data_IF_228083559065
#
_entry.id   IF_228083559065
#
_cell.length_a   1.000
_cell.length_b   1.000
_cell.length_c   1.000
_cell.angle_alpha   90.00
_cell.angle_beta   90.00
_cell.angle_gamma   90.00
#
_symmetry.space_group_name_H-M   'P 1'
#
loop_
_entity.id
_entity.type
_entity.pdbx_description
1 polymer ?
#
# COMPACT_ATOMS: atom_id res chain seq x y z
N UNK A 1 14.50 -32.01 -21.80
CA UNK A 1 14.87 -31.25 -20.54
C UNK A 1 15.62 -30.10 -20.60
N UNK A 2 15.14 -29.11 -19.57
CA UNK A 2 15.82 -27.92 -19.87
C UNK A 2 16.53 -28.14 -18.02
N UNK A 3 18.00 -28.14 -17.50
CA UNK A 3 18.69 -27.78 -16.49
C UNK A 3 17.87 -26.61 -15.91
N UNK A 4 17.84 -26.58 -14.45
CA UNK A 4 17.30 -24.83 -14.25
C UNK A 4 18.45 -24.50 -13.87
N UNK A 5 18.80 -22.79 -13.88
CA UNK A 5 19.66 -21.85 -13.80
C UNK A 5 19.71 -21.70 -12.63
N UNK A 6 20.14 -21.27 -11.65
CA UNK A 6 20.89 -20.60 -10.02
C UNK A 6 21.50 -19.54 -10.44
N UNK A 7 21.18 -18.01 -10.43
CA UNK A 7 21.87 -16.79 -10.47
C UNK A 7 21.86 -16.23 -9.32
N UNK A 8 23.07 -15.94 -8.73
CA UNK A 8 22.91 -15.34 -7.51
C UNK A 8 23.46 -14.39 -7.56
N UNK A 9 22.95 -13.36 -6.98
CA UNK A 9 23.16 -11.54 -7.59
C UNK A 9 23.66 -10.84 -6.03
N UNK A 10 24.77 -9.84 -6.18
CA UNK A 10 24.60 -8.88 -5.41
C UNK A 10 24.10 -8.19 -5.09
N UNK A 11 23.67 -7.58 -4.02
CA UNK A 11 22.41 -6.37 -3.92
C UNK A 11 23.23 -5.11 -4.22
N UNK A 12 24.33 -5.15 -4.10
CA UNK A 12 25.50 -3.81 -4.65
C UNK A 12 25.10 -3.43 -6.40
N UNK A 13 24.25 -4.76 -7.46
CA UNK A 13 24.55 -4.16 -8.61
C UNK A 13 23.36 -3.37 -8.75
N UNK A 14 22.28 -2.72 -7.77
CA UNK A 14 21.21 -2.48 -7.74
C UNK A 14 20.61 -1.10 -6.56
N UNK A 15 20.94 -0.32 -6.01
CA UNK A 15 21.08 0.27 -4.46
C UNK A 15 19.39 1.18 -5.27
N UNK A 16 19.10 1.83 -6.53
CA UNK A 16 18.39 2.36 -6.88
C UNK A 16 16.79 1.64 -6.93
N UNK A 17 16.46 0.25 -6.78
CA UNK A 17 15.52 -0.05 -6.66
C UNK A 17 14.89 -0.48 -5.95
N UNK A 18 16.04 -0.29 -4.10
CA UNK A 18 16.35 -0.76 -2.94
C UNK A 18 15.75 0.36 -2.24
N UNK A 19 15.57 1.68 -2.73
CA UNK A 19 15.16 3.43 -2.39
C UNK A 19 14.01 3.73 -2.77
N UNK A 20 13.69 2.86 -4.19
CA UNK A 20 12.30 3.24 -4.60
C UNK A 20 11.23 3.26 -3.91
N UNK A 21 10.23 4.33 -3.73
CA UNK A 21 8.92 4.26 -3.31
C UNK A 21 8.50 3.20 -4.67
N UNK A 22 7.66 2.04 -4.10
CA UNK A 22 6.78 0.87 -4.39
C UNK A 22 5.14 1.26 -4.64
N UNK A 23 4.77 0.84 -5.60
CA UNK A 23 3.51 1.32 -5.70
C UNK A 23 2.50 -0.36 -6.06
N UNK A 24 2.75 -1.02 -5.62
CA UNK A 24 2.21 -2.46 -6.04
C UNK A 24 1.94 -2.54 -4.42
N UNK A 25 0.37 -3.28 -4.00
CA UNK A 25 -0.36 -3.47 -3.14
C UNK A 25 0.85 -4.04 -1.54
N UNK A 26 1.53 -5.27 -1.88
CA UNK A 26 2.53 -5.68 -1.07
C UNK A 26 3.11 -4.98 -0.56
N UNK A 27 3.99 -4.28 -1.58
CA UNK A 27 5.41 -3.37 -1.78
C UNK A 27 4.76 -2.07 -0.30
N UNK A 28 3.84 -1.34 -1.22
CA UNK A 28 3.49 -0.39 -0.38
C UNK A 28 2.91 -0.60 1.34
N UNK A 29 2.30 -1.62 1.20
CA UNK A 29 1.50 -2.00 2.72
C UNK A 29 2.77 -2.39 3.55
N UNK A 30 4.16 -2.42 2.98
CA UNK A 30 5.56 -2.68 3.25
C UNK A 30 6.39 -1.77 3.84
N UNK A 31 6.09 -0.43 2.90
CA UNK A 31 7.31 -0.06 2.73
C UNK A 31 6.02 1.62 3.84
N UNK A 32 5.08 1.48 3.74
CA UNK A 32 4.34 2.42 4.73
C UNK A 32 3.59 2.20 6.18
N UNK A 33 3.52 0.69 5.88
CA UNK A 33 2.77 0.25 7.20
C UNK A 33 4.11 -0.34 7.79
N UNK A 34 3.65 -0.52 9.10
CA UNK A 34 4.60 -1.83 10.10
C UNK A 34 4.17 -3.14 9.92
N UNK A 35 4.53 -3.76 8.44
CA UNK A 35 4.27 -4.75 8.25
C UNK A 35 5.42 -6.43 8.29
N UNK A 36 4.99 -6.86 9.77
CA UNK A 36 6.29 -7.73 10.50
C UNK A 36 5.47 -9.15 9.75
N UNK A 37 6.32 -10.19 9.65
CA UNK A 37 5.70 -11.54 9.59
C UNK A 37 4.11 -11.81 9.03
N UNK A 38 4.16 -11.53 7.54
CA UNK A 38 2.33 -11.22 7.13
C UNK A 38 1.50 -10.22 7.95
N UNK A 39 2.04 -9.66 9.00
CA UNK A 39 1.04 -9.18 9.70
C UNK A 39 1.36 -7.73 10.11
N UNK A 40 0.18 -6.55 9.24
CA UNK A 40 -0.22 -5.43 9.28
C UNK A 40 -0.56 -4.69 10.42
N UNK A 41 0.04 -3.72 11.53
CA UNK A 41 -0.37 -2.82 12.09
C UNK A 41 -0.81 -1.45 11.93
N UNK A 42 -2.15 -1.16 11.60
CA UNK A 42 -2.14 0.12 12.02
C UNK A 42 -2.68 0.69 13.20
N UNK A 43 -2.23 2.26 13.44
CA UNK A 43 -3.03 3.08 14.45
C UNK A 43 -4.00 3.81 13.97
N UNK A 44 -5.40 3.55 14.17
CA UNK A 44 -6.74 4.13 14.39
C UNK A 44 -6.57 5.11 15.30
N UNK A 45 -6.58 6.44 14.47
CA UNK A 45 -6.89 7.46 15.98
C UNK A 45 -8.06 7.73 16.04
N UNK A 46 -9.22 7.63 17.09
CA UNK A 46 -10.64 7.51 17.12
C UNK A 46 -10.65 8.92 18.01
N UNK A 47 -10.81 9.63 16.81
CA UNK A 47 -11.78 11.45 17.37
C UNK A 47 -12.66 11.52 17.78
N UNK A 48 -13.49 10.27 17.89
CA UNK A 48 -14.72 10.32 18.92
C UNK A 48 -14.12 10.31 20.27
N UNK A 49 -13.35 9.93 20.85
CA UNK A 49 -12.80 9.69 22.38
C UNK A 49 -11.60 11.14 22.23
N UNK A 50 -12.22 11.86 23.13
CA UNK A 50 -10.87 12.76 24.24
C UNK A 50 -10.89 12.59 25.35
N UNK A 51 -9.63 12.08 25.57
CA UNK A 51 -9.17 11.98 27.00
C UNK A 51 -9.11 13.22 27.40
N UNK A 52 -9.22 13.38 29.02
CA UNK A 52 -9.14 15.03 29.66
C UNK A 52 -8.08 15.66 28.98
N UNK A 53 -6.92 14.85 28.87
CA UNK A 53 -5.85 15.78 27.87
C UNK A 53 -5.38 16.12 26.92
N UNK A 54 -6.91 16.09 26.21
CA UNK A 54 -6.98 16.44 24.91
C UNK A 54 -6.14 15.53 23.65
N UNK A 55 -5.50 14.49 24.11
CA UNK A 55 -5.01 13.51 23.04
C UNK A 55 -6.30 12.19 22.85
N UNK A 56 -6.41 12.20 21.71
CA UNK A 56 -6.90 10.62 21.20
C UNK A 56 -6.39 9.52 21.10
N UNK A 57 -6.95 8.69 21.80
CA UNK A 57 -6.33 7.09 22.28
C UNK A 57 -6.60 7.02 20.81
N UNK A 58 -5.11 6.28 20.83
CA UNK A 58 -5.04 5.28 19.36
C UNK A 58 -5.08 4.21 19.39
N UNK A 59 -6.35 3.39 18.77
CA UNK A 59 -6.36 2.31 18.26
C UNK A 59 -5.50 1.68 17.73
N UNK A 60 -4.01 0.70 17.90
CA UNK A 60 -3.44 -0.63 17.23
C UNK A 60 -4.48 -1.25 17.32
N UNK A 61 -5.08 -1.68 15.59
CA UNK A 61 -5.39 -2.76 14.84
C UNK A 61 -4.69 -3.58 14.02
N UNK A 62 -4.32 -4.90 14.28
CA UNK A 62 -3.52 -5.76 13.82
C UNK A 62 -4.62 -6.42 12.68
N UNK A 63 -3.66 -6.35 11.29
CA UNK A 63 -4.50 -7.28 10.33
C UNK A 63 -3.59 -7.86 10.22
N UNK A 64 -3.90 -9.45 9.93
CA UNK A 64 -2.92 -11.07 9.55
C UNK A 64 -3.34 -11.34 8.19
N UNK A 65 -2.21 -11.29 7.33
CA UNK A 65 -2.46 -11.34 6.07
C UNK A 65 -2.44 -12.69 5.53
N UNK A 66 -3.15 -13.87 5.41
CA UNK A 66 -2.90 -14.85 5.34
C UNK A 66 -2.76 -16.03 3.67
N UNK A 67 -1.64 -16.58 3.73
CA UNK A 67 -1.65 -17.68 1.97
C UNK A 67 -2.70 -18.06 1.41
N UNK A 68 -3.60 -18.19 2.45
CA UNK A 68 -5.07 -19.05 2.15
C UNK A 68 -6.29 -18.09 1.94
N UNK A 69 -5.69 -16.27 2.03
CA UNK A 69 -6.66 -15.63 1.27
C UNK A 69 -6.25 -15.38 -0.15
N UNK A 70 -7.67 -15.63 -1.21
CA UNK A 70 -7.86 -15.73 -1.53
C UNK A 70 -7.65 -14.02 -2.67
N UNK A 71 -7.84 -13.39 -2.00
CA UNK A 71 -7.80 -12.13 -2.64
C UNK A 71 -6.67 -11.38 -2.70
N UNK A 72 -6.17 -11.12 -1.37
CA UNK A 72 -4.56 -11.36 -1.10
C UNK A 72 -3.66 -12.11 -2.24
N UNK A 73 -3.46 -13.04 -2.02
CA UNK A 73 -2.79 -14.09 -3.52
C UNK A 73 -3.15 -13.34 -4.96
N UNK A 74 -4.07 -13.35 -4.96
CA UNK A 74 -4.60 -12.40 -6.64
C UNK A 74 -3.95 -10.72 -6.73
N UNK A 75 -3.76 -10.13 -5.74
CA UNK A 75 -3.78 -8.72 -5.76
C UNK A 75 -2.61 -8.34 -5.16
N UNK A 76 -1.60 -9.10 -4.36
CA UNK A 76 -0.94 -8.72 -4.14
C UNK A 76 0.43 -7.90 -4.83
N UNK A 77 0.16 -8.42 -5.60
CA UNK A 77 1.52 -7.91 -6.74
C UNK A 77 0.95 -7.11 -7.60
N UNK A 78 -0.34 -6.37 -7.87
CA UNK A 78 -0.82 -5.41 -8.54
C UNK A 78 -0.67 -4.26 -8.02
N UNK A 79 -0.37 -2.99 -9.02
CA UNK A 79 -0.71 -1.55 -8.96
C UNK A 79 -1.57 -1.17 -8.11
N UNK A 80 -1.37 -0.83 -6.77
CA UNK A 80 -2.61 -0.54 -5.75
C UNK A 80 -3.72 0.42 -6.61
N UNK A 81 -3.78 0.95 -7.78
CA UNK A 81 -5.43 1.47 -8.11
C UNK A 81 -5.72 0.42 -8.80
N UNK A 82 -5.53 -0.55 -9.45
CA UNK A 82 -5.83 -1.69 -9.76
C UNK A 82 -6.50 -2.44 -8.76
N UNK A 83 -5.86 -2.58 -7.38
CA UNK A 83 -6.59 -3.35 -6.37
C UNK A 83 -7.72 -2.30 -5.80
N UNK A 84 -7.58 -1.03 -5.30
CA UNK A 84 -8.30 -0.19 -5.08
C UNK A 84 -9.87 -0.55 -6.03
N UNK A 85 -10.11 -0.86 -7.37
CA UNK A 85 -10.98 -1.09 -7.95
C UNK A 85 -11.45 -2.37 -8.04
N UNK A 86 -10.19 -3.68 -7.79
CA UNK A 86 -10.59 -4.87 -7.24
C UNK A 86 -11.21 -5.22 -6.04
N UNK A 87 -10.70 -4.14 -5.23
CA UNK A 87 -11.78 -4.01 -3.50
C UNK A 87 -13.37 -3.75 -4.06
N UNK A 88 -13.28 -2.31 -4.81
CA UNK A 88 -14.52 -1.96 -4.95
C UNK A 88 -15.82 -3.31 -5.37
N UNK A 89 -15.75 -3.73 -6.63
CA UNK A 89 -16.05 -4.64 -7.07
C UNK A 89 -16.55 -6.07 -6.31
N UNK A 90 -15.57 -6.36 -5.77
CA UNK A 90 -16.13 -7.70 -4.68
C UNK A 90 -16.73 -7.46 -3.74
N UNK A 91 -16.76 -6.09 -2.83
CA UNK A 91 -17.68 -5.41 -2.06
C UNK A 91 -18.99 -5.37 -3.08
N UNK A 92 -19.19 -4.98 -4.03
CA UNK A 92 -20.46 -4.93 -4.64
C UNK A 92 -21.06 -6.38 -5.20
N UNK A 93 -20.07 -7.21 -5.35
CA UNK A 93 -20.68 -8.60 -5.76
C UNK A 93 -21.03 -9.51 -3.95
N UNK A 94 -20.62 -8.37 -3.06
CA UNK A 94 -20.43 -8.92 -1.57
C UNK A 94 -21.91 -8.33 -1.17
N UNK A 95 -22.03 -7.55 -1.49
CA UNK A 95 -23.36 -6.43 -1.39
C UNK A 95 -24.76 -7.25 -2.50
N UNK A 96 -24.19 -8.01 -3.41
CA UNK A 96 -25.61 -8.28 -4.15
C UNK A 96 -25.99 -9.88 -3.86
N UNK A 97 -24.80 -10.79 -3.40
CA UNK A 97 -25.27 -11.87 -2.71
C UNK A 97 -25.49 -11.64 -1.24
N UNK A 98 -25.64 -10.53 -0.54
CA UNK A 98 -25.92 -10.27 0.96
C UNK A 98 -27.76 -10.10 0.67
N UNK A 99 -27.96 -9.30 -0.27
CA UNK A 99 -29.04 -8.86 -0.88
C UNK A 99 -29.98 -10.26 -1.33
N UNK A 100 -29.82 -10.83 -1.69
CA UNK A 100 -29.95 -12.22 -2.47
C UNK A 100 -30.57 -13.02 -0.74
N UNK A 101 -29.66 -13.19 -0.20
CA UNK A 101 -29.73 -14.37 0.95
C UNK A 101 -30.80 -13.08 2.23
N UNK A 102 -30.94 -12.33 2.22
CA UNK A 102 -31.81 -11.01 3.07
C UNK A 102 -33.18 -11.34 2.05
N UNK A 103 -33.53 -11.34 0.84
CA UNK A 103 -34.39 -11.56 -0.16
C UNK A 103 -35.30 -13.05 0.55
N UNK A 104 -34.05 -14.00 0.48
CA UNK A 104 -34.38 -15.18 1.07
C UNK A 104 -35.09 -15.52 2.17
N UNK A 105 -34.27 -15.13 3.29
CA UNK A 105 -34.88 -14.86 4.30
C UNK A 105 -36.58 -14.04 5.04
N UNK A 106 -36.30 -13.32 3.88
CA UNK A 106 -37.95 -12.33 4.69
C UNK A 106 -38.85 -13.43 3.42
N UNK A 107 -38.75 -13.78 2.14
CA UNK A 107 -39.21 -14.95 1.29
C UNK A 107 -39.63 -16.00 3.10
N UNK A 108 -38.85 -16.14 3.73
CA UNK A 108 -38.94 -17.56 4.22
C UNK A 108 -39.82 -17.29 5.94
N UNK A 109 -39.83 -15.48 6.15
CA UNK A 109 -40.40 -15.05 7.33
C UNK A 109 -39.58 -15.33 8.75
N UNK A 110 -38.24 -15.40 8.66
CA UNK A 110 -37.20 -15.45 9.59
C UNK A 110 -37.19 -14.08 10.23
N UNK A 111 -37.32 -13.32 11.30
CA UNK A 111 -36.94 -12.07 11.56
C UNK A 111 -35.40 -12.54 13.18
N UNK A 112 -34.38 -11.85 12.48
CA UNK A 112 -33.68 -11.64 13.09
C UNK A 112 -32.12 -11.73 12.73
N UNK A 113 -30.74 -11.18 13.41
CA UNK A 113 -29.22 -10.77 12.46
C UNK A 113 -29.04 -12.01 12.13
N UNK A 114 -27.56 -11.92 11.03
CA UNK A 114 -27.75 -13.13 10.46
C UNK A 114 -26.82 -13.85 11.36
N UNK A 115 -26.04 -13.45 12.67
CA UNK A 115 -25.41 -14.38 13.60
C UNK A 115 -26.65 -15.30 14.88
N UNK A 116 -27.79 -14.81 14.29
CA UNK A 116 -28.86 -15.47 15.31
C UNK A 116 -29.54 -16.68 14.11
N UNK A 117 -29.17 -15.86 12.94
CA UNK A 117 -30.04 -17.21 11.90
C UNK A 117 -28.83 -18.57 11.76
N UNK A 118 -28.23 -18.59 11.69
CA UNK A 118 -27.00 -19.69 12.41
C UNK A 118 -27.20 -20.73 13.71
N UNK A 119 -28.12 -20.39 14.34
CA UNK A 119 -28.67 -20.96 15.88
C UNK A 119 -29.67 -21.63 15.42
N UNK A 120 -30.36 -20.92 15.09
CA UNK A 120 -31.90 -20.95 14.95
C UNK A 120 -32.23 -21.59 13.41
N UNK A 121 -31.26 -21.81 12.43
CA UNK A 121 -31.18 -22.80 11.47
C UNK A 121 -30.63 -24.16 11.85
N UNK A 122 -30.49 -24.55 12.34
CA UNK A 122 -30.26 -26.22 12.29
C UNK A 122 -30.55 -27.25 12.72
N UNK A 123 -32.59 -26.52 13.15
CA UNK A 123 -33.83 -27.32 13.40
C UNK A 123 -34.48 -27.81 12.39
N UNK A 124 -34.30 -27.05 10.77
CA UNK A 124 -35.18 -27.08 10.14
C UNK A 124 -34.45 -27.88 8.59
N UNK A 125 -34.74 -28.64 7.94
CA UNK A 125 -34.34 -29.36 6.90
C UNK A 125 -34.72 -29.31 5.71
N UNK A 126 -34.85 -28.35 4.74
CA UNK A 126 -35.31 -28.28 3.80
C UNK A 126 -33.93 -27.78 2.18
N UNK A 127 -34.07 -28.80 1.51
CA UNK A 127 -33.00 -29.19 0.30
C UNK A 127 -32.46 -27.40 -0.21
N UNK A 128 -33.46 -26.44 -0.09
CA UNK A 128 -33.28 -25.12 -0.94
C UNK A 128 -32.18 -24.16 0.26
N UNK A 129 -33.08 -24.66 1.74
CA UNK A 129 -32.10 -23.95 2.86
C UNK A 129 -30.62 -24.43 3.18
N UNK A 130 -30.53 -26.20 3.17
CA UNK A 130 -29.44 -26.34 2.94
C UNK A 130 -27.82 -26.10 2.60
N UNK A 131 -28.52 -25.56 1.07
CA UNK A 131 -27.56 -24.83 0.31
C UNK A 131 -27.23 -23.49 0.75
N UNK A 132 -28.37 -22.54 1.36
CA UNK A 132 -28.06 -21.68 1.80
C UNK A 132 -27.08 -21.24 2.88
N UNK A 133 -27.51 -22.44 3.93
CA UNK A 133 -26.71 -22.25 5.09
C UNK A 133 -25.79 -23.09 5.03
N UNK A 134 -25.10 -24.15 3.89
CA UNK A 134 -23.87 -23.64 3.91
C UNK A 134 -23.11 -22.78 3.50
N UNK A 135 -23.67 -22.23 2.78
CA UNK A 135 -22.55 -21.14 2.05
C UNK A 135 -22.61 -19.68 2.81
N UNK A 136 -23.56 -19.65 4.06
CA UNK A 136 -23.17 -18.56 5.07
C UNK A 136 -22.12 -18.41 5.52
N UNK A 137 -21.21 -19.37 5.86
CA UNK A 137 -20.16 -19.45 6.91
C UNK A 137 -18.85 -18.97 6.08
N UNK A 138 -18.99 -19.28 4.66
CA UNK A 138 -18.19 -18.51 3.55
C UNK A 138 -18.40 -16.99 3.31
N UNK A 139 -19.45 -16.78 2.99
CA UNK A 139 -19.89 -15.42 3.25
C UNK A 139 -19.79 -14.88 4.19
N UNK A 140 -19.93 -14.98 5.48
CA UNK A 140 -18.83 -14.09 6.72
C UNK A 140 -17.37 -14.37 6.83
N UNK A 141 -16.75 -15.31 6.54
CA UNK A 141 -15.56 -15.27 6.14
C UNK A 141 -15.28 -13.99 4.93
N UNK A 142 -15.64 -14.50 3.83
CA UNK A 142 -15.41 -13.07 3.04
C UNK A 142 -15.46 -11.90 3.25
N UNK A 143 -16.21 -11.19 4.16
CA UNK A 143 -16.81 -10.00 4.22
C UNK A 143 -16.07 -9.89 5.38
N UNK A 144 -15.19 -10.71 6.44
CA UNK A 144 -14.21 -10.58 7.22
C UNK A 144 -12.67 -9.80 6.76
N UNK A 145 -12.26 -10.67 5.16
CA UNK A 145 -11.37 -10.46 4.63
C UNK A 145 -11.30 -9.28 3.94
N UNK A 146 -12.77 -8.97 3.57
CA UNK A 146 -13.07 -7.77 2.57
C UNK A 146 -12.55 -6.51 3.24
N UNK A 147 -13.54 -6.76 4.51
CA UNK A 147 -13.34 -5.24 5.33
C UNK A 147 -12.07 -5.13 6.15
N UNK A 148 -10.99 -6.47 6.17
CA UNK A 148 -9.53 -6.30 6.04
C UNK A 148 -8.79 -5.33 5.44
N UNK A 149 -9.30 -5.83 4.26
CA UNK A 149 -8.80 -5.44 3.08
C UNK A 149 -8.68 -3.88 2.48
N UNK A 150 -10.05 -3.61 2.90
CA UNK A 150 -10.69 -2.20 2.62
C UNK A 150 -10.04 -1.41 3.92
N UNK A 151 -9.64 -1.57 5.19
CA UNK A 151 -9.10 -1.18 6.47
C UNK A 151 -7.86 -0.39 5.69
N UNK A 152 -7.24 -2.11 5.64
CA UNK A 152 -5.70 -1.77 4.83
C UNK A 152 -5.35 -0.57 3.67
N UNK A 153 -6.16 -0.74 2.52
CA UNK A 153 -6.24 -0.16 1.41
C UNK A 153 -7.04 1.64 1.73
N UNK A 154 -7.53 1.73 2.82
CA UNK A 154 -7.99 3.39 3.66
C UNK A 154 -6.68 3.49 4.27
N UNK A 155 -6.00 3.08 4.92
CA UNK A 155 -5.23 3.79 5.88
C UNK A 155 -3.82 3.66 4.62
N UNK A 156 -3.43 2.85 3.99
CA UNK A 156 -2.47 2.98 2.87
C UNK A 156 -2.83 4.91 1.82
N UNK A 157 -4.31 5.04 1.26
CA UNK A 157 -4.67 6.18 0.84
C UNK A 157 -4.16 7.15 2.06
N UNK A 158 -4.46 7.30 2.75
CA UNK A 158 -4.48 8.43 3.90
C UNK A 158 -2.93 8.50 4.17
N UNK A 159 -1.56 7.39 4.03
CA UNK A 159 -0.23 7.99 4.39
C UNK A 159 0.08 8.12 2.89
N UNK A 160 -0.41 7.74 1.72
CA UNK A 160 0.05 8.15 0.46
C UNK A 160 -0.56 10.17 0.30
N UNK A 161 -1.43 10.40 1.15
CA UNK A 161 -2.02 11.69 0.51
C UNK A 161 -1.60 12.31 1.44
N UNK A 162 -1.42 12.15 3.02
CA UNK A 162 -0.89 12.74 3.81
C UNK A 162 1.23 13.01 3.16
N UNK A 163 1.76 12.07 2.99
CA UNK A 163 3.07 12.24 2.65
C UNK A 163 3.06 12.46 1.33
N UNK A 164 2.20 13.03 0.02
CA UNK A 164 2.07 13.06 -1.23
C UNK A 164 3.24 11.89 -2.00
N UNK A 165 3.06 11.13 -1.21
CA UNK A 165 3.81 9.44 -2.00
C UNK A 165 3.98 9.67 -3.79
N UNK A 166 2.22 9.95 -4.14
CA UNK A 166 2.37 9.88 -5.42
C UNK A 166 4.09 10.86 -6.02
N UNK A 167 3.85 12.37 -5.66
CA UNK A 167 4.66 12.90 -6.13
C UNK A 167 6.23 12.28 -5.91
N UNK A 168 6.71 11.56 -5.22
CA UNK A 168 8.01 10.63 -4.95
C UNK A 168 8.01 10.35 -5.95
N UNK A 169 7.42 9.20 -6.05
CA UNK A 169 6.96 8.15 -7.09
C UNK A 169 7.35 8.67 -8.56
N UNK A 170 6.31 9.49 -8.74
CA UNK A 170 6.63 9.81 -10.31
C UNK A 170 7.73 10.44 -10.58
N UNK A 171 8.57 11.12 -9.16
CA UNK A 171 9.76 11.85 -9.75
C UNK A 171 10.76 10.55 -9.71
N UNK A 172 10.67 9.93 -9.07
CA UNK A 172 11.80 8.92 -9.12
C UNK A 172 11.74 7.69 -9.50
N UNK A 173 10.40 7.64 -10.33
CA UNK A 173 10.13 6.51 -11.67
C UNK A 173 11.20 7.50 -13.03
N UNK A 174 10.79 8.73 -12.96
CA UNK A 174 11.58 9.65 -14.09
C UNK A 174 12.84 9.38 -13.53
N UNK A 175 13.33 9.94 -12.75
CA UNK A 175 14.94 9.58 -12.35
C UNK A 175 15.42 8.39 -12.50
N UNK A 176 14.63 6.88 -12.34
CA UNK A 176 15.11 5.96 -12.74
C UNK A 176 15.51 5.49 -14.11
N UNK A 177 14.33 6.09 -14.64
CA UNK A 177 13.94 5.52 -16.60
C UNK A 177 14.49 6.76 -17.03
N UNK A 178 15.53 7.59 -16.57
CA UNK A 178 16.33 8.48 -17.22
C UNK A 178 15.67 9.78 -18.10
N UNK A 179 14.07 9.51 -18.07
CA UNK A 179 12.96 10.58 -18.57
C UNK A 179 13.21 12.18 -18.09
N UNK A 180 13.28 13.10 -18.66
CA UNK A 180 13.54 14.45 -18.25
C UNK A 180 12.05 14.76 -17.63
N UNK A 181 12.78 15.47 -16.69
CA UNK A 181 11.91 16.34 -15.68
C UNK A 181 11.66 17.15 -15.40
N UNK A 182 10.08 17.60 -15.39
CA UNK A 182 9.65 18.74 -15.33
C UNK A 182 9.32 19.64 -14.44
N UNK A 183 9.72 19.41 -12.73
CA UNK A 183 9.81 19.76 -11.94
C UNK A 183 11.27 19.65 -11.30
N UNK A 184 11.65 20.68 -10.66
CA UNK A 184 12.60 20.69 -9.78
C UNK A 184 12.55 19.98 -8.88
N UNK A 185 13.68 18.96 -8.54
CA UNK A 185 13.85 17.87 -7.47
C UNK A 185 13.89 18.82 -6.34
N UNK A 186 14.79 20.18 -6.23
CA UNK A 186 14.82 21.09 -4.62
C UNK A 186 13.80 21.11 -4.38
N UNK A 187 12.57 21.51 -5.53
CA UNK A 187 11.16 22.39 -4.74
C UNK A 187 10.30 20.96 -4.00
N UNK A 188 10.42 19.75 -4.59
CA UNK A 188 10.52 18.57 -3.59
C UNK A 188 10.82 18.85 -2.57
N UNK A 189 12.05 18.34 -2.47
CA UNK A 189 12.53 18.20 -1.45
C UNK A 189 12.72 19.51 -0.33
N UNK A 190 12.25 20.53 -0.63
CA UNK A 190 12.03 21.85 0.15
C UNK A 190 10.39 21.93 0.66
N UNK A 191 9.50 21.25 0.04
CA UNK A 191 8.13 21.54 0.38
C UNK A 191 7.87 21.00 2.16
N UNK A 192 7.71 21.59 3.05
CA UNK A 192 7.50 21.04 4.04
C UNK A 192 6.34 20.18 4.42
N UNK A 193 5.17 20.26 3.40
CA UNK A 193 4.57 19.07 3.80
C UNK A 193 4.14 17.86 3.07
N UNK A 194 5.78 17.95 2.05
CA UNK A 194 6.04 16.43 1.66
C UNK A 194 6.69 15.61 2.26
N UNK A 195 6.23 14.25 2.01
CA UNK A 195 7.13 13.23 2.72
C UNK A 195 7.59 13.50 4.15
N UNK A 196 7.98 12.39 4.34
CA UNK A 196 8.97 12.48 6.20
C UNK A 196 10.81 12.53 5.49
N UNK A 197 11.37 12.82 6.92
CA UNK A 197 12.62 13.08 6.12
C UNK A 197 13.52 12.00 5.90
N UNK A 198 12.67 10.69 5.63
CA UNK A 198 13.34 9.48 4.64
C UNK A 198 12.48 9.32 3.38
N UNK A 199 11.93 9.94 3.40
CA UNK A 199 11.10 9.61 1.86
C UNK A 199 12.22 11.03 0.84
N UNK A 200 12.66 12.21 1.72
CA UNK A 200 13.04 13.36 1.05
C UNK A 200 14.69 12.54 0.82
N UNK A 201 15.41 11.44 2.05
CA UNK A 201 16.76 11.57 1.88
C UNK A 201 16.65 10.11 1.04
N UNK A 202 15.45 9.04 0.66
CA UNK A 202 15.39 8.00 -0.71
C UNK A 202 15.67 9.02 -1.78
N UNK A 203 14.84 9.89 -2.31
CA UNK A 203 14.59 10.46 -3.36
C UNK A 203 15.81 11.19 -3.69
N UNK A 204 16.93 12.05 -2.98
CA UNK A 204 18.08 12.19 -3.25
C UNK A 204 18.81 11.25 -3.44
N UNK A 205 19.05 10.35 -2.82
CA UNK A 205 20.08 9.06 -2.71
C UNK A 205 19.79 8.48 -4.40
N UNK A 206 18.63 8.69 -4.94
CA UNK A 206 17.83 8.00 -6.32
C UNK A 206 18.95 9.19 -7.22
N UNK A 207 18.53 9.84 -6.89
CA UNK A 207 19.13 10.94 -7.92
C UNK A 207 20.50 10.83 -7.51
N UNK A 208 21.38 11.17 -6.68
CA UNK A 208 22.38 10.76 -6.57
C UNK A 208 23.18 9.48 -7.51
N UNK A 209 22.46 8.71 -7.14
CA UNK A 209 22.83 7.04 -7.85
C UNK A 209 22.63 6.93 -9.29
N UNK A 210 21.65 7.96 -10.00
CA UNK A 210 21.16 8.07 -11.28
C UNK A 210 21.87 8.97 -11.92
N UNK A 211 22.33 10.13 -11.44
CA UNK A 211 23.11 11.14 -12.19
C UNK A 211 24.61 10.82 -12.34
N UNK A 212 25.16 10.85 -13.47
CA UNK A 212 26.32 10.39 -13.69
C UNK A 212 27.53 11.53 -13.04
N UNK A 213 27.14 12.68 -12.80
CA UNK A 213 27.73 13.79 -12.11
C UNK A 213 27.65 14.27 -11.58
N UNK A 214 27.94 15.24 -10.27
CA UNK A 214 26.92 16.43 -9.43
C UNK A 214 28.36 16.80 -8.81
N UNK A 215 28.97 18.34 -8.86
CA UNK A 215 29.22 18.44 -8.29
C UNK A 215 29.33 18.82 -6.79
N UNK A 216 30.64 19.38 -6.64
CA UNK A 216 30.48 19.42 -4.65
C UNK A 216 29.74 20.56 -4.11
N UNK A 217 29.22 21.63 -4.74
CA UNK A 217 28.04 22.62 -4.80
C UNK A 217 27.24 22.77 -4.64
N UNK A 218 26.49 21.45 -5.83
CA UNK A 218 25.13 20.94 -5.91
C UNK A 218 24.92 19.88 -4.71
N UNK A 219 25.95 19.32 -4.24
CA UNK A 219 25.78 18.15 -3.01
C UNK A 219 25.29 19.03 -1.69
N UNK A 220 26.38 20.41 -1.61
CA UNK A 220 26.13 21.06 -0.12
C UNK A 220 24.98 21.59 -0.15
N UNK A 221 24.28 22.15 -1.35
CA UNK A 221 22.98 22.71 -1.47
C UNK A 221 21.62 21.87 -0.65
N UNK A 222 22.32 20.49 -1.90
CA UNK A 222 20.76 19.59 -0.90
C UNK A 222 21.37 18.74 0.17
N UNK A 223 22.02 18.83 0.18
CA UNK A 223 22.48 18.84 2.40
C UNK A 223 22.12 19.69 3.43
N UNK A 224 21.91 20.54 3.05
CA UNK A 224 21.73 21.82 3.36
C UNK A 224 20.46 21.99 3.41
N UNK A 225 19.57 21.39 2.23
CA UNK A 225 17.26 21.50 2.78
C UNK A 225 17.40 20.24 3.10
N UNK A 226 17.52 18.96 3.13
CA UNK A 226 18.37 17.80 4.43
C UNK A 226 18.10 17.77 5.18
N UNK A 227 19.17 18.56 5.94
CA UNK A 227 18.95 19.48 7.28
C UNK A 227 18.17 19.73 7.69
N UNK A 228 17.57 20.99 6.88
CA UNK A 228 16.36 22.03 7.39
C UNK A 228 15.39 21.22 7.24
N UNK A 229 15.00 19.94 6.42
CA UNK A 229 14.23 18.75 6.78
C UNK A 229 14.30 17.82 7.81
N UNK A 230 14.85 17.81 8.89
CA UNK A 230 15.16 17.11 10.15
C UNK A 230 15.88 15.50 9.75
N UNK A 231 16.62 15.22 8.33
CA UNK A 231 17.34 14.37 8.27
C UNK A 231 18.56 14.04 9.23
N UNK A 232 18.35 13.37 9.89
CA UNK A 232 19.61 12.57 10.87
C UNK A 232 20.14 11.85 10.20
N UNK A 233 19.70 11.16 9.46
CA UNK A 233 20.51 10.03 8.30
C UNK A 233 21.27 10.42 7.19
N UNK A 234 22.28 11.51 7.77
CA UNK A 234 23.01 12.11 6.17
C UNK A 234 24.53 11.13 6.06
N UNK A 235 24.53 10.54 7.63
CA UNK A 235 26.10 9.11 7.09
C UNK A 235 25.61 8.35 6.05
N UNK A 236 24.80 8.04 4.86
CA UNK A 236 24.13 7.46 3.98
C UNK A 236 24.78 8.14 2.76
N UNK A 237 24.79 9.45 2.97
CA UNK A 237 25.54 9.44 1.86
C UNK A 237 26.69 9.69 1.74
N UNK A 238 27.46 9.92 2.40
CA UNK A 238 29.15 8.94 2.23
C UNK A 238 29.09 7.76 1.68
N UNK A 239 28.18 6.92 2.68
CA UNK A 239 28.17 5.79 2.15
C UNK A 239 28.23 5.30 0.85
N UNK A 240 26.77 5.94 -0.20
CA UNK A 240 26.06 6.03 -1.51
C UNK A 240 27.66 6.47 -2.30
N UNK A 241 28.28 7.64 -2.17
CA UNK A 241 29.50 8.37 -2.41
C UNK A 241 30.36 7.50 -2.42
N UNK A 242 31.19 6.07 -1.30
CA UNK A 242 31.82 5.14 -1.71
C UNK A 242 31.42 4.24 -2.57
N UNK A 243 30.20 3.97 -2.20
CA UNK A 243 29.70 2.86 -3.64
C UNK A 243 29.66 3.38 -5.15
N UNK A 244 28.97 4.25 -5.05
CA UNK A 244 29.16 5.06 -6.68
C UNK A 244 30.89 4.77 -7.15
N UNK A 245 31.73 5.75 -6.03
CA UNK A 245 32.97 5.23 -6.68
C UNK A 245 33.44 4.00 -7.09
N UNK A 246 33.16 2.96 -6.53
CA UNK A 246 32.98 1.33 -7.06
C UNK A 246 32.85 0.67 -7.41
N UNK A 247 31.43 1.30 -7.81
CA UNK A 247 30.68 0.98 -9.16
C UNK A 247 30.80 1.30 -10.20
N UNK A 248 31.29 2.57 -10.56
CA UNK A 248 32.16 3.50 -11.36
C UNK A 248 33.46 2.38 -11.97
N UNK A 249 33.88 1.87 -11.04
CA UNK A 249 35.65 1.23 -11.50
C UNK A 249 34.77 -0.20 -11.87
N UNK A 250 33.63 -0.82 -11.11
CA UNK A 250 33.51 -2.29 -12.18
C UNK A 250 32.92 -2.06 -13.77
N UNK A 251 32.00 -1.25 -13.85
CA UNK A 251 31.64 -0.52 -14.82
C UNK A 251 32.87 -0.54 -15.95
N UNK A 252 33.70 0.06 -15.77
CA UNK A 252 34.92 0.09 -16.71
C UNK A 252 35.66 -1.40 -17.04
N UNK A 253 35.69 -2.31 -15.99
CA UNK A 253 35.99 -3.80 -15.98
C UNK A 253 34.95 -4.48 -17.46
N UNK A 254 33.58 -4.15 -17.09
CA UNK A 254 32.80 -5.04 -17.79
C UNK A 254 32.00 -4.46 -19.71
N UNK A 255 32.31 -2.85 -19.45
CA UNK A 255 32.62 -2.32 -20.90
C UNK A 255 33.45 -3.23 -21.97
N UNK A 256 34.18 -3.99 -21.68
CA UNK A 256 34.77 -4.78 -22.65
C UNK A 256 33.75 -6.03 -23.27
N UNK A 257 32.74 -6.35 -23.04
CA UNK A 257 31.44 -7.30 -23.69
C UNK A 257 30.26 -6.84 -23.28
N UNK A 258 29.90 -6.51 -24.36
CA UNK A 258 28.24 -6.36 -24.34
C UNK A 258 27.01 -5.49 -24.29
N UNK A 259 26.54 -4.23 -24.75
CA UNK A 259 25.03 -4.01 -24.19
C UNK A 259 23.89 -4.77 -24.47
N UNK A 260 22.92 -4.10 -23.48
CA UNK A 260 21.65 -3.95 -23.60
C UNK A 260 20.56 -2.99 -23.42
N UNK A 261 19.68 -3.59 -23.79
CA UNK A 261 18.29 -2.28 -24.25
C UNK A 261 17.51 -2.48 -22.73
N UNK A 262 17.11 -1.82 -21.88
CA UNK A 262 15.89 -1.20 -21.30
C UNK A 262 14.32 -1.09 -21.68
N UNK A 263 13.63 -2.11 -21.62
CA UNK A 263 11.89 -1.99 -21.71
C UNK A 263 11.36 -1.01 -20.51
N UNK A 264 11.10 0.14 -20.60
CA UNK A 264 10.11 1.47 -20.37
C UNK A 264 8.78 0.83 -20.48
N UNK A 265 8.25 0.60 -18.70
CA UNK A 265 6.76 0.25 -19.10
C UNK A 265 5.86 2.14 -18.40
N UNK A 266 4.98 2.50 -19.36
CA UNK A 266 4.82 3.68 -19.05
C UNK A 266 2.96 3.12 -18.00
N UNK A 267 3.02 3.71 -17.28
CA UNK A 267 1.67 4.33 -16.05
C UNK A 267 1.93 5.75 -16.29
N UNK A 268 1.94 6.23 -16.56
CA UNK A 268 1.80 8.09 -15.98
C UNK A 268 0.37 9.01 -16.15
N UNK A 269 -0.32 7.90 -16.07
CA UNK A 269 -1.94 8.88 -16.54
C UNK A 269 -2.98 8.18 -15.56
N UNK A 270 -2.99 7.56 -15.13
CA UNK A 270 -3.98 6.57 -14.23
C UNK A 270 -4.26 7.04 -12.76
N UNK A 271 -2.71 7.48 -12.26
CA UNK A 271 -2.78 8.22 -11.04
C UNK A 271 -3.86 9.04 -10.74
N UNK A 272 -3.65 10.08 -11.40
CA UNK A 272 -4.71 11.25 -11.02
C UNK A 272 -5.73 11.69 -11.03
N UNK A 273 -6.49 10.34 -11.46
CA UNK A 273 -8.15 10.98 -11.89
C UNK A 273 -8.55 9.38 -10.91
N UNK A 274 -7.67 8.78 -10.44
CA UNK A 274 -8.03 7.48 -9.17
C UNK A 274 -8.16 8.26 -7.59
N UNK A 275 -7.33 9.10 -7.70
CA UNK A 275 -7.19 10.18 -6.12
C UNK A 275 -8.47 10.48 -5.84
N UNK A 276 -9.38 11.32 -6.60
CA UNK A 276 -10.78 11.97 -6.53
C UNK A 276 -11.55 10.72 -6.57
N UNK A 277 -11.28 9.73 -7.17
CA UNK A 277 -12.64 8.41 -7.32
C UNK A 277 -12.32 7.43 -6.16
N UNK A 278 -11.21 7.32 -5.45
CA UNK A 278 -11.19 6.73 -4.40
C UNK A 278 -11.55 7.29 -3.22
N UNK A 279 -11.46 8.65 -2.70
CA UNK A 279 -11.16 9.65 -1.94
C UNK A 279 -12.76 9.73 -1.82
N UNK A 280 -13.78 10.16 -3.00
CA UNK A 280 -15.61 9.89 -3.28
C UNK A 280 -15.71 8.85 -2.19
N UNK A 281 -15.41 7.54 -3.16
CA UNK A 281 -16.00 6.08 -2.96
C UNK A 281 -15.84 5.58 -2.00
N UNK A 282 -14.58 6.03 -0.91
CA UNK A 282 -14.33 5.23 0.30
C UNK A 282 -14.73 5.82 1.06
N UNK A 283 -14.51 7.68 1.22
CA UNK A 283 -14.79 8.45 2.68
C UNK A 283 -17.00 8.27 2.52
N UNK A 284 -17.45 7.87 1.47
CA UNK A 284 -19.01 6.96 1.27
C UNK A 284 -19.49 6.61 1.79
N UNK A 285 -18.63 5.55 2.26
CA UNK A 285 -18.87 4.03 3.24
C UNK A 285 -18.53 4.25 4.79
N UNK A 286 -19.73 4.69 5.71
CA UNK A 286 -19.42 4.36 7.00
C UNK A 286 -19.38 3.19 7.33
N UNK A 287 -18.13 3.03 8.27
CA UNK A 287 -18.22 1.85 8.79
C UNK A 287 -19.59 1.15 9.37
N UNK A 288 -20.22 -0.11 8.95
CA UNK A 288 -20.82 -0.57 9.01
C UNK A 288 -21.18 -0.22 11.10
N UNK A 289 -21.97 0.06 11.37
CA UNK A 289 -22.24 0.87 13.05
C UNK A 289 -22.62 -0.55 13.50
N UNK A 290 -21.44 -1.37 14.60
CA UNK A 290 -22.52 -2.55 15.42
C UNK A 290 -23.53 -1.93 16.05
N UNK A 291 -24.86 -2.85 15.82
CA UNK A 291 -26.03 -2.43 16.78
C UNK A 291 -25.31 -2.34 18.16
N UNK A 292 -25.91 -0.99 18.45
CA UNK A 292 -25.86 -0.82 20.10
C UNK A 292 -27.06 -1.75 20.63
N UNK A 293 -25.95 -2.72 21.38
CA UNK A 293 -26.79 -3.49 22.74
C UNK A 293 -27.44 -2.86 23.60
N UNK A 294 -28.74 -2.38 23.23
CA UNK A 294 -29.21 -1.91 24.38
C UNK A 294 -29.20 -2.92 25.86
N UNK A 295 -28.83 -2.21 26.43
CA UNK A 295 -28.48 -2.57 28.12
C UNK A 295 -29.80 -2.48 29.14
N UNK A 296 -30.59 -2.96 28.67
CA UNK A 296 -32.09 -2.92 29.73
C UNK A 296 -31.78 -2.60 31.10
N UNK A 297 -32.23 -1.07 31.82
CA UNK A 297 -32.73 -0.84 33.01
C UNK A 297 -33.75 -0.36 32.88
#
# INVERSE_FOLDING_TARGET
>A
FQRPLLVILDRSIDLASLLHHTWTYQALAHDILDFKLNRVEIEEFDETITTGDGRHPSKRRTYDLIPTDKFWKQQKGNPFPIVAESIQEELERYRQLEGEVTRLKTAMGIKGDAEDLAISLLNDTTSKLTSAVSSLPELLEKKRLLDLHTNIATALLDQIKKRKLDVFFETEEKLITKQVQEKSLMEVLSDPAAGTPEDKLRLFLIHYICTPTMTQSELDQYMTILRGSNCTHLEAIAYIKRWKSISKMSVVSQAREGGTTTMGYEESKLVRNLQELLACKISAQQPFSAPSRDCNR
#
